data_IF_339113322161
#
_entry.id   IF_339113322161
#
_cell.length_a   1.000
_cell.length_b   1.000
_cell.length_c   1.000
_cell.angle_alpha   90.00
_cell.angle_beta   90.00
_cell.angle_gamma   90.00
#
_symmetry.space_group_name_H-M   'P 1'
#
loop_
_entity.id
_entity.type
_entity.pdbx_description
1 polymer ?
#
# COMPACT_ATOMS: atom_id res chain seq x y z
N UNK A 1 -10.32 8.73 -13.27
CA UNK A 1 -9.03 8.89 -12.32
C UNK A 1 -8.22 7.53 -12.26
N UNK A 2 -7.02 7.46 -12.71
CA UNK A 2 -6.43 6.27 -12.95
C UNK A 2 -6.12 4.98 -11.58
N UNK A 3 -7.07 4.48 -11.21
CA UNK A 3 -6.78 3.36 -10.18
C UNK A 3 -6.05 2.54 -10.95
N UNK A 4 -4.69 2.41 -9.58
CA UNK A 4 -3.38 1.57 -9.98
C UNK A 4 -3.36 0.31 -9.38
N UNK A 5 -3.01 -0.86 -9.77
CA UNK A 5 -2.04 -2.27 -9.34
C UNK A 5 -1.16 -1.68 -8.70
N UNK A 6 -1.00 -2.38 -7.25
CA UNK A 6 0.29 -1.96 -6.58
C UNK A 6 0.72 -3.90 -6.31
N UNK A 7 2.21 -3.73 -6.82
CA UNK A 7 2.79 -4.51 -6.19
C UNK A 7 4.17 -4.76 -4.91
N UNK A 8 3.75 -5.38 -4.08
CA UNK A 8 4.44 -5.77 -3.26
C UNK A 8 5.21 -6.79 -2.86
N UNK A 9 6.78 -6.98 -3.12
CA UNK A 9 7.58 -7.71 -3.27
C UNK A 9 8.48 -8.22 -2.44
N UNK A 10 8.42 -6.85 -1.72
CA UNK A 10 9.35 -7.02 -0.37
C UNK A 10 8.56 -7.21 0.31
N UNK A 11 9.02 -8.27 1.77
CA UNK A 11 8.72 -8.54 2.84
C UNK A 11 8.76 -7.30 3.75
N UNK A 12 7.59 -7.22 4.92
CA UNK A 12 7.09 -6.39 5.14
C UNK A 12 5.64 -6.55 5.96
N UNK A 13 5.17 -5.70 6.77
CA UNK A 13 3.79 -5.51 7.44
C UNK A 13 3.10 -5.03 6.68
N UNK A 14 1.70 -5.57 6.55
CA UNK A 14 0.21 -4.58 5.93
C UNK A 14 -0.55 -4.30 7.37
N UNK A 15 -0.70 -3.11 7.43
CA UNK A 15 -1.51 -2.28 8.72
C UNK A 15 -2.17 -1.48 7.63
N UNK A 16 -3.32 -1.29 8.37
CA UNK A 16 -5.16 -0.20 7.57
C UNK A 16 -4.23 1.06 8.71
N UNK A 17 -4.29 2.35 7.87
CA UNK A 17 -4.52 3.21 8.44
C UNK A 17 -5.42 4.87 7.72
N UNK A 18 -6.46 5.14 8.32
CA UNK A 18 -7.16 5.71 8.06
C UNK A 18 -7.96 5.22 6.73
N UNK A 19 -7.78 6.55 5.68
CA UNK A 19 -8.13 6.09 4.38
C UNK A 19 -7.11 5.54 3.47
N UNK A 20 -5.92 4.81 4.14
CA UNK A 20 -4.62 4.33 3.54
C UNK A 20 -4.32 2.79 4.05
N UNK A 21 -3.68 1.85 3.30
CA UNK A 21 -2.98 0.99 3.31
C UNK A 21 -1.42 0.91 3.69
N UNK A 22 -0.84 1.12 5.28
CA UNK A 22 0.48 1.20 5.51
C UNK A 22 1.51 -0.03 5.36
N UNK A 23 2.28 0.04 4.35
CA UNK A 23 2.96 -1.30 3.87
C UNK A 23 4.32 -0.73 4.67
N UNK A 24 4.75 -1.35 5.76
CA UNK A 24 5.79 -0.91 6.35
C UNK A 24 7.26 -1.89 6.07
N UNK A 25 8.19 -1.79 5.74
CA UNK A 25 9.23 -2.33 5.46
C UNK A 25 10.72 -1.69 5.77
N UNK A 26 11.75 -2.67 6.03
CA UNK A 26 13.22 -1.91 5.97
C UNK A 26 13.55 -0.37 5.47
N UNK A 27 12.84 0.05 3.99
CA UNK A 27 12.91 1.32 3.47
C UNK A 27 11.70 2.60 4.14
N UNK A 28 10.95 1.65 5.09
CA UNK A 28 10.43 2.38 5.68
C UNK A 28 8.51 2.51 5.43
N UNK A 29 7.87 3.61 5.81
CA UNK A 29 6.47 3.39 5.77
C UNK A 29 5.85 3.87 4.09
N UNK A 30 5.44 3.21 3.60
CA UNK A 30 4.66 3.09 2.32
C UNK A 30 2.94 3.33 2.63
N UNK A 31 2.46 4.41 1.89
CA UNK A 31 1.12 4.85 2.18
C UNK A 31 0.77 4.63 0.87
N UNK A 32 -0.60 3.98 0.66
CA UNK A 32 -1.22 3.36 -0.20
C UNK A 32 -2.51 3.79 0.03
N UNK A 33 -2.87 4.99 -1.05
CA UNK A 33 -4.54 5.53 -0.99
C UNK A 33 -5.54 4.87 -1.53
N UNK A 34 -6.40 4.20 -0.47
CA UNK A 34 -7.45 2.78 -0.96
C UNK A 34 -8.24 4.07 -2.30
N UNK A 35 -8.50 4.66 -2.18
CA UNK A 35 -9.90 5.91 -3.62
C UNK A 35 -8.44 5.36 -5.00
N UNK A 36 -7.02 5.82 -5.07
CA UNK A 36 -6.36 5.44 -6.01
C UNK A 36 -6.00 3.73 -5.98
N UNK A 37 -6.15 2.49 -5.16
CA UNK A 37 -5.49 2.07 -5.42
C UNK A 37 -6.34 0.22 -5.41
N UNK A 38 -6.69 -0.48 -6.42
CA UNK A 38 -7.82 -1.02 -6.36
C UNK A 38 -7.44 -2.20 -6.58
N UNK A 39 -5.77 -3.00 -6.19
CA UNK A 39 -5.02 -4.25 -5.74
C UNK A 39 -3.97 -3.90 -5.80
N UNK A 40 -3.99 -5.22 -4.86
CA UNK A 40 -2.55 -4.93 -3.98
C UNK A 40 -2.10 -6.39 -4.26
N UNK A 41 -1.31 -6.65 -4.86
CA UNK A 41 -0.41 -8.03 -4.94
C UNK A 41 1.36 -8.48 -4.38
#
# INVERSE_FOLDING_TARGET
MASGTKYLMSMGELKRKDNSVLFHNEKGNFYLPIESTREIY
#
